data_IF_840607215153
#
_entry.id   IF_840607215153
#
_cell.length_a   1.000
_cell.length_b   1.000
_cell.length_c   1.000
_cell.angle_alpha   90.00
_cell.angle_beta   90.00
_cell.angle_gamma   90.00
#
_symmetry.space_group_name_H-M   'P 1'
#
loop_
_entity.id
_entity.type
_entity.pdbx_description
1 polymer ?
#
# COMPACT_ATOMS: atom_id res chain seq x y z
N UNK A 1 -18.57 2.90 2.11
CA UNK A 1 -19.92 2.56 3.51
C UNK A 1 -19.49 3.86 4.46
N UNK A 2 -19.73 4.97 3.90
CA UNK A 2 -19.58 5.89 5.12
C UNK A 2 -21.28 5.82 5.71
N UNK A 3 -21.34 5.77 6.99
CA UNK A 3 -22.43 6.14 7.91
C UNK A 3 -22.45 7.32 8.14
N UNK A 4 -23.74 7.74 7.33
CA UNK A 4 -24.38 9.58 7.75
C UNK A 4 -25.96 9.03 8.77
N UNK A 5 -25.53 9.83 10.08
CA UNK A 5 -26.50 10.48 10.80
C UNK A 5 -26.36 11.90 10.45
N UNK A 6 -27.66 12.71 10.87
CA UNK A 6 -27.80 14.15 10.37
C UNK A 6 -26.80 14.71 11.20
N UNK A 7 -26.53 14.31 12.70
CA UNK A 7 -25.31 14.69 13.43
C UNK A 7 -24.25 14.37 13.53
N UNK A 8 -23.43 13.15 12.79
CA UNK A 8 -22.37 12.61 12.47
C UNK A 8 -21.76 11.37 11.34
N UNK A 9 -20.72 12.58 10.93
CA UNK A 9 -20.76 11.78 9.79
C UNK A 9 -19.23 11.25 9.69
N UNK A 10 -18.93 9.89 9.13
CA UNK A 10 -17.77 9.18 9.60
C UNK A 10 -17.72 8.13 7.87
N UNK A 11 -16.69 9.02 7.27
CA UNK A 11 -15.52 8.53 6.38
C UNK A 11 -14.53 7.43 6.84
N UNK A 12 -14.86 6.73 5.73
CA UNK A 12 -13.75 5.24 5.92
C UNK A 12 -12.46 5.11 4.58
N UNK A 13 -11.18 4.90 5.02
CA UNK A 13 -10.22 5.68 4.10
C UNK A 13 -10.12 3.85 4.28
N UNK A 14 -10.09 3.61 2.84
CA UNK A 14 -9.37 1.96 2.83
C UNK A 14 -7.61 1.87 2.53
N UNK A 15 -6.81 3.13 2.72
CA UNK A 15 -5.30 2.68 2.94
C UNK A 15 -4.60 1.71 1.89
N UNK A 16 -3.60 0.92 2.22
CA UNK A 16 -3.49 -0.47 1.80
C UNK A 16 -4.33 -1.38 1.23
N UNK A 17 -5.24 -1.49 1.94
CA UNK A 17 -6.11 -2.86 1.29
C UNK A 17 -7.19 -2.32 0.17
N UNK A 18 -6.73 -1.71 -0.95
CA UNK A 18 -7.21 -1.78 -2.15
C UNK A 18 -6.57 -2.77 -3.54
N UNK A 19 -7.94 -3.02 -3.51
CA UNK A 19 -7.65 -4.41 -4.45
C UNK A 19 -6.44 -4.58 -5.37
N UNK A 20 -6.31 -3.31 -6.39
CA UNK A 20 -5.19 -3.38 -7.00
C UNK A 20 -3.90 -3.61 -6.48
N UNK A 21 -3.77 -2.80 -4.87
CA UNK A 21 -2.65 -3.10 -4.11
C UNK A 21 -2.56 -4.70 -4.58
N UNK A 22 -3.65 -5.72 -3.84
CA UNK A 22 -3.35 -6.61 -3.90
C UNK A 22 -2.83 -7.61 -5.32
N UNK A 23 -3.34 -6.96 -6.52
CA UNK A 23 -3.22 -7.52 -7.76
C UNK A 23 -1.41 -7.09 -8.12
N UNK A 24 -0.71 -6.08 -7.59
CA UNK A 24 0.36 -6.05 -7.70
C UNK A 24 1.46 -6.74 -7.32
N UNK A 25 0.96 -6.97 -5.38
CA UNK A 25 1.45 -7.85 -4.68
C UNK A 25 1.44 -9.21 -5.21
N UNK A 26 0.41 -9.77 -5.60
CA UNK A 26 0.55 -11.05 -6.36
C UNK A 26 1.07 -11.53 -7.54
N UNK A 27 1.42 -10.32 -8.53
CA UNK A 27 1.75 -10.70 -9.86
C UNK A 27 3.25 -10.27 -9.81
N UNK A 28 3.78 -9.15 -8.79
CA UNK A 28 5.36 -9.23 -8.20
C UNK A 28 5.21 -10.26 -7.52
N UNK A 29 4.80 -11.29 -6.83
CA UNK A 29 5.35 -11.76 -5.96
C UNK A 29 5.32 -13.53 -7.38
N UNK A 30 4.01 -13.94 -8.03
CA UNK A 30 4.59 -14.79 -9.05
C UNK A 30 5.90 -14.25 -10.11
N UNK A 31 5.76 -13.20 -10.30
CA UNK A 31 7.17 -13.44 -11.37
C UNK A 31 8.39 -13.16 -10.50
N UNK A 32 8.67 -12.80 -9.06
CA UNK A 32 9.39 -12.76 -8.99
C UNK A 32 10.09 -14.75 -8.19
N UNK A 33 8.91 -15.26 -8.00
CA UNK A 33 9.34 -16.94 -7.44
C UNK A 33 9.44 -17.36 -8.59
N UNK A 34 8.94 -16.97 -9.93
CA UNK A 34 9.37 -17.53 -11.24
C UNK A 34 10.89 -17.20 -11.73
N UNK A 35 11.39 -16.21 -11.63
CA UNK A 35 12.43 -15.69 -11.65
C UNK A 35 13.91 -16.29 -10.76
N UNK A 36 13.54 -17.09 -9.38
CA UNK A 36 14.29 -17.50 -8.59
C UNK A 36 14.25 -19.01 -8.54
N UNK A 37 13.34 -19.54 -9.53
CA UNK A 37 12.93 -20.88 -9.79
C UNK A 37 14.00 -20.74 -10.93
N UNK A 38 13.51 -19.91 -12.18
CA UNK A 38 14.61 -20.24 -13.25
C UNK A 38 16.05 -20.25 -13.03
N UNK A 39 16.68 -19.01 -12.05
CA UNK A 39 17.65 -18.58 -11.30
C UNK A 39 18.31 -20.68 -11.00
N UNK A 40 17.44 -20.73 -9.83
CA UNK A 40 17.75 -22.26 -9.09
C UNK A 40 17.93 -23.60 -9.72
N UNK A 41 17.15 -23.57 -10.91
CA UNK A 41 16.63 -24.87 -11.90
C UNK A 41 18.21 -24.79 -12.41
N UNK A 42 18.83 -23.02 -12.95
CA UNK A 42 20.16 -23.59 -14.16
C UNK A 42 21.14 -23.16 -13.26
N UNK A 43 20.89 -23.46 -12.15
CA UNK A 43 21.74 -23.65 -10.79
C UNK A 43 22.25 -25.07 -10.49
N UNK A 44 21.21 -25.80 -10.36
CA UNK A 44 21.13 -27.68 -10.36
C UNK A 44 21.49 -27.73 -11.53
N UNK A 45 21.24 -27.25 -12.94
CA UNK A 45 21.09 -28.26 -14.15
C UNK A 45 20.30 -29.16 -14.40
N UNK A 46 18.92 -28.69 -13.49
CA UNK A 46 18.04 -30.10 -13.28
C UNK A 46 16.66 -29.02 -13.55
N UNK A 47 15.55 -29.67 -14.71
CA UNK A 47 14.22 -29.07 -14.90
C UNK A 47 13.57 -29.09 -13.46
N UNK A 48 13.98 -28.66 -12.31
CA UNK A 48 12.42 -28.51 -11.47
C UNK A 48 11.13 -27.76 -12.06
N UNK A 49 11.45 -27.41 -13.31
CA UNK A 49 9.89 -26.54 -13.75
C UNK A 49 9.99 -27.13 -14.70
N UNK A 50 8.85 -28.21 -15.02
CA UNK A 50 8.01 -29.36 -16.24
C UNK A 50 7.03 -27.95 -17.21
N UNK A 51 7.63 -26.80 -17.00
CA UNK A 51 6.37 -25.51 -17.68
C UNK A 51 7.30 -25.43 -18.77
N UNK A 52 8.19 -25.19 -18.41
CA UNK A 52 9.12 -24.52 -19.70
C UNK A 52 9.94 -25.16 -20.72
N UNK A 53 10.62 -25.42 -21.65
CA UNK A 53 11.17 -25.98 -22.53
C UNK A 53 12.72 -25.99 -21.65
N UNK A 54 13.45 -26.88 -21.84
CA UNK A 54 15.03 -27.20 -21.66
C UNK A 54 15.96 -26.19 -22.36
N UNK A 55 15.52 -24.76 -22.62
CA UNK A 55 16.69 -23.79 -22.78
C UNK A 55 17.63 -24.36 -21.80
N UNK A 56 19.10 -24.86 -21.77
CA UNK A 56 20.11 -25.11 -21.15
C UNK A 56 20.27 -22.89 -20.89
N UNK A 57 19.84 -22.87 -20.18
CA UNK A 57 19.89 -21.10 -19.40
C UNK A 57 21.64 -21.43 -18.85
N UNK A 58 22.39 -20.73 -19.69
CA UNK A 58 24.04 -20.77 -19.11
C UNK A 58 24.27 -19.84 -17.31
N UNK A 59 24.37 -20.84 -16.62
CA UNK A 59 24.18 -20.18 -15.21
C UNK A 59 24.69 -18.97 -14.80
N UNK A 60 26.09 -18.88 -15.78
CA UNK A 60 26.89 -17.93 -15.59
C UNK A 60 26.56 -17.13 -16.47
N UNK A 61 26.50 -15.37 -15.50
CA UNK A 61 25.72 -14.39 -15.31
C UNK A 61 24.22 -14.15 -15.93
N UNK A 62 23.90 -14.87 -16.83
CA UNK A 62 22.06 -14.82 -16.96
C UNK A 62 21.29 -15.78 -16.04
N UNK A 63 21.86 -16.81 -15.65
CA UNK A 63 20.77 -17.42 -14.14
C UNK A 63 21.22 -16.52 -13.02
N UNK A 64 22.12 -16.29 -12.91
CA UNK A 64 22.70 -15.10 -11.61
C UNK A 64 22.15 -14.41 -11.39
N UNK A 65 21.94 -13.34 -12.66
CA UNK A 65 21.10 -12.22 -12.81
C UNK A 65 19.26 -12.19 -12.75
N UNK A 66 18.94 -13.61 -12.94
CA UNK A 66 17.84 -13.67 -12.86
C UNK A 66 17.50 -14.26 -11.35
N UNK A 67 18.03 -15.12 -10.72
CA UNK A 67 18.41 -15.22 -9.47
C UNK A 67 18.70 -13.89 -8.38
N UNK A 68 19.03 -12.96 -8.64
CA UNK A 68 18.95 -11.61 -8.03
C UNK A 68 17.56 -10.71 -7.97
N UNK A 69 17.46 -10.90 -9.29
CA UNK A 69 16.20 -10.28 -9.80
C UNK A 69 14.72 -11.12 -8.88
N UNK A 70 15.21 -12.18 -8.97
CA UNK A 70 14.18 -13.09 -8.23
C UNK A 70 13.52 -12.60 -6.70
N UNK A 71 14.95 -12.50 -6.19
CA UNK A 71 15.07 -12.10 -4.39
C UNK A 71 14.53 -11.18 -4.23
N UNK A 72 15.43 -9.74 -4.74
CA UNK A 72 14.88 -8.36 -4.76
C UNK A 72 13.38 -7.89 -5.02
N UNK A 73 12.72 -8.90 -6.04
CA UNK A 73 11.12 -9.02 -6.35
C UNK A 73 10.57 -9.83 -5.09
N UNK A 74 11.01 -10.59 -4.89
CA UNK A 74 10.48 -11.27 -3.30
C UNK A 74 10.55 -10.46 -1.93
N UNK A 75 11.46 -9.92 -1.76
CA UNK A 75 11.15 -8.73 -1.19
C UNK A 75 10.42 -7.35 -1.16
N UNK A 76 10.13 -7.06 -2.17
CA UNK A 76 9.45 -6.14 -2.40
C UNK A 76 7.79 -6.20 -2.47
N UNK A 77 7.87 -7.55 -2.72
CA UNK A 77 6.55 -8.03 -2.79
C UNK A 77 6.15 -8.43 -1.36
N UNK A 78 6.88 -8.94 -0.64
CA UNK A 78 6.93 -9.11 0.96
C UNK A 78 6.38 -7.98 1.57
N UNK A 79 7.36 -6.65 1.13
CA UNK A 79 6.99 -5.29 1.89
C UNK A 79 5.57 -5.14 1.25
N UNK A 80 4.92 -4.85 0.66
CA UNK A 80 3.96 -4.64 -0.58
C UNK A 80 2.50 -5.94 0.78
N UNK A 81 2.85 -7.25 0.62
CA UNK A 81 2.02 -8.28 1.38
C UNK A 81 2.02 -7.50 3.17
N UNK A 82 3.26 -7.29 3.52
CA UNK A 82 3.18 -6.39 4.44
C UNK A 82 2.00 -5.55 5.18
N UNK A 83 2.64 -4.46 4.04
CA UNK A 83 1.95 -3.29 4.19
C UNK A 83 0.11 -3.41 4.39
N UNK A 84 -0.26 -4.19 3.36
CA UNK A 84 -1.55 -4.45 3.25
C UNK A 84 -2.02 -5.30 4.83
N UNK A 85 -1.29 -6.51 5.03
CA UNK A 85 -1.89 -6.79 6.36
C UNK A 85 -1.75 -6.25 6.97
N UNK A 86 -0.92 -5.00 7.66
CA UNK A 86 -0.63 -4.16 8.87
C UNK A 86 -2.11 -2.85 8.28
N UNK A 87 -3.02 -2.83 7.09
CA UNK A 87 -3.32 -2.41 6.83
C UNK A 87 -2.81 -0.58 6.83
N UNK A 88 -1.80 -0.10 6.29
CA UNK A 88 -0.90 0.93 6.90
C UNK A 88 -1.88 2.17 5.88
N UNK A 89 -2.48 3.27 6.20
CA UNK A 89 -2.83 4.52 5.78
C UNK A 89 -4.26 4.34 5.98
N UNK A 90 -4.45 3.29 6.31
CA UNK A 90 -5.93 3.21 6.72
C UNK A 90 -6.83 4.18 7.88
N UNK A 91 -8.13 4.10 8.07
CA UNK A 91 -8.29 5.39 8.83
C UNK A 91 -9.85 5.37 8.95
N UNK A 92 -9.90 6.52 9.44
CA UNK A 92 -11.47 7.14 9.36
C UNK A 92 -11.55 8.52 9.77
N UNK A 93 -12.59 9.31 8.99
CA UNK A 93 -12.58 10.86 9.22
C UNK A 93 -13.81 10.76 10.43
N UNK A 94 -14.22 11.08 11.24
CA UNK A 94 -15.19 11.43 12.20
C UNK A 94 -15.67 12.85 12.23
N UNK A 95 -16.78 13.23 12.30
CA UNK A 95 -17.26 14.92 12.14
C UNK A 95 -18.38 14.81 13.21
N UNK A 96 -18.26 14.96 14.16
CA UNK A 96 -19.19 15.31 15.22
C UNK A 96 -20.21 16.72 15.27
N UNK A 97 -21.10 16.70 14.36
CA UNK A 97 -21.83 18.56 14.66
C UNK A 97 -22.07 18.89 16.28
N UNK A 98 -22.91 17.44 17.01
CA UNK A 98 -23.23 17.96 18.47
C UNK A 98 -22.47 18.53 19.55
N UNK A 99 -21.35 17.53 19.30
CA UNK A 99 -20.50 17.91 20.15
C UNK A 99 -19.37 19.04 19.44
N UNK A 100 -19.41 19.55 18.20
CA UNK A 100 -18.39 20.66 17.50
C UNK A 100 -17.25 19.78 17.62
N UNK A 101 -17.32 18.35 17.20
CA UNK A 101 -15.43 18.04 17.24
C UNK A 101 -15.23 16.97 16.15
N UNK A 102 -14.36 17.21 15.60
CA UNK A 102 -13.31 16.44 14.44
C UNK A 102 -12.61 15.76 14.72
N UNK A 103 -12.52 14.26 14.16
CA UNK A 103 -11.58 12.98 14.64
C UNK A 103 -11.05 12.58 13.68
N UNK A 104 -9.21 12.55 13.47
CA UNK A 104 -8.78 11.97 12.05
C UNK A 104 -8.21 11.11 12.69
N UNK A 105 -8.43 9.69 12.60
CA UNK A 105 -7.78 8.45 12.86
C UNK A 105 -7.03 7.68 11.75
N UNK A 106 -5.69 7.47 11.64
CA UNK A 106 -5.05 6.60 10.85
C UNK A 106 -4.25 6.09 11.25
N UNK A 107 -4.16 4.28 10.26
CA UNK A 107 -3.25 3.62 10.97
C UNK A 107 -1.46 3.85 10.10
N UNK A 108 -0.50 3.97 11.13
CA UNK A 108 0.69 3.81 10.22
C UNK A 108 1.11 2.82 10.51
N UNK A 109 2.53 2.59 10.21
CA UNK A 109 3.50 1.44 9.92
C UNK A 109 3.38 0.62 11.60
N UNK A 110 4.03 -0.28 11.40
CA UNK A 110 4.14 -0.92 12.81
C UNK A 110 5.74 -0.29 13.53
N UNK A 111 4.86 0.09 14.47
CA UNK A 111 5.85 1.24 15.87
C UNK A 111 5.04 1.49 16.72
N UNK A 112 6.19 2.08 17.72
CA UNK A 112 5.61 2.48 19.43
C UNK A 112 4.16 3.69 18.74
N UNK A 113 4.58 4.49 17.32
CA UNK A 113 3.31 5.28 17.06
C UNK A 113 2.96 4.91 15.62
N UNK A 114 2.61 3.88 15.81
CA UNK A 114 1.30 3.09 14.86
C UNK A 114 -0.06 3.74 15.12
N UNK A 115 -0.29 4.22 15.83
CA UNK A 115 -1.63 5.29 15.81
C UNK A 115 -1.56 6.97 15.49
N UNK A 116 -2.16 7.22 14.77
CA UNK A 116 -1.94 8.73 14.61
C UNK A 116 -3.66 9.08 14.77
N UNK A 117 -3.79 9.83 16.09
CA UNK A 117 -5.21 9.96 16.67
C UNK A 117 -5.06 11.68 16.31
N UNK A 118 -5.73 12.09 15.80
CA UNK A 118 -6.14 13.58 15.78
C UNK A 118 -7.63 14.58 16.41
N UNK A 119 -7.31 14.60 17.17
CA UNK A 119 -8.88 15.20 17.90
C UNK A 119 -9.01 17.09 17.53
N UNK A 120 -9.99 18.10 17.40
CA UNK A 120 -9.93 19.37 17.39
C UNK A 120 -11.22 19.81 17.03
N UNK A 121 -11.34 20.98 17.78
CA UNK A 121 -13.07 21.43 17.94
C UNK A 121 -13.53 21.93 16.20
N UNK A 122 -14.44 22.11 15.84
CA UNK A 122 -14.54 22.61 14.56
C UNK A 122 -14.66 24.39 14.91
N UNK A 123 -14.86 24.44 15.71
CA UNK A 123 -14.61 26.48 15.85
C UNK A 123 -13.27 26.74 15.91
N UNK A 124 -12.11 25.80 16.00
CA UNK A 124 -10.73 26.08 15.43
C UNK A 124 -9.67 25.47 14.03
N UNK A 125 -11.26 25.18 12.82
CA UNK A 125 -10.58 25.02 11.78
C UNK A 125 -10.89 26.24 11.53
N UNK A 126 -9.85 27.12 10.71
CA UNK A 126 -10.59 28.53 9.65
C UNK A 126 -9.90 27.97 8.47
N UNK A 127 -9.77 27.15 7.94
CA UNK A 127 -10.27 26.76 6.13
C UNK A 127 -9.82 26.17 6.07
N UNK A 128 -10.73 25.36 4.67
CA UNK A 128 -10.54 24.20 3.84
C UNK A 128 -10.06 24.45 3.11
N UNK A 129 -8.72 23.82 2.41
CA UNK A 129 -8.84 24.33 0.84
C UNK A 129 -8.23 23.08 -0.08
N UNK A 130 -8.97 22.90 -0.86
CA UNK A 130 -8.79 22.29 -2.07
C UNK A 130 -8.34 22.16 -2.99
N UNK A 131 -6.84 21.45 -3.32
CA UNK A 131 -6.31 21.55 -3.84
C UNK A 131 -6.77 20.73 -5.59
N UNK A 132 -6.94 20.81 -6.81
CA UNK A 132 -7.27 20.26 -7.69
C UNK A 132 -5.92 20.22 -8.70
N UNK A 133 -5.21 19.94 -9.11
CA UNK A 133 -4.40 20.02 -9.97
C UNK A 133 -5.04 18.68 -10.66
N UNK A 134 -5.39 19.80 -11.52
CA UNK A 134 -5.76 18.81 -13.21
C UNK A 134 -4.98 18.75 -14.00
N UNK A 135 -4.37 17.41 -14.65
CA UNK A 135 -3.09 17.21 -15.64
C UNK A 135 -2.97 15.17 -15.78
N UNK A 136 -2.51 15.35 -16.53
CA UNK A 136 -2.05 13.41 -16.59
C UNK A 136 -1.81 13.02 -15.43
N UNK A 137 -1.77 13.64 -14.41
CA UNK A 137 -1.73 12.83 -12.54
C UNK A 137 -2.59 13.81 -12.58
N UNK A 138 -4.05 13.35 -12.26
CA UNK A 138 -5.00 14.50 -11.18
C UNK A 138 -4.56 14.24 -9.90
N UNK A 139 -4.40 15.17 -9.08
CA UNK A 139 -4.05 15.27 -7.53
C UNK A 139 -5.42 15.86 -6.97
N UNK A 140 -6.06 15.43 -6.14
CA UNK A 140 -7.20 16.72 -5.17
C UNK A 140 -6.53 15.96 -3.98
N UNK A 141 -6.48 17.05 -3.27
CA UNK A 141 -5.62 17.56 -1.89
C UNK A 141 -6.41 17.88 -0.88
N UNK A 142 -6.63 17.50 0.25
CA UNK A 142 -7.66 18.35 1.01
C UNK A 142 -6.55 19.01 2.08
N UNK A 143 -6.63 20.20 2.56
CA UNK A 143 -5.86 20.95 3.51
C UNK A 143 -6.59 21.72 4.48
N UNK A 144 -6.40 21.40 5.64
CA UNK A 144 -7.21 21.94 6.76
C UNK A 144 -6.27 22.71 7.80
N UNK A 145 -6.67 24.10 7.57
CA UNK A 145 -6.15 24.66 8.16
C UNK A 145 -6.60 25.26 9.77
N UNK A 146 -5.74 24.57 10.69
CA UNK A 146 -6.35 25.02 12.10
C UNK A 146 -5.52 26.07 13.14
N UNK A 147 -6.23 27.01 13.59
CA UNK A 147 -6.20 27.87 14.52
C UNK A 147 -4.82 27.20 15.81
N UNK A 148 -3.85 27.62 15.64
CA UNK A 148 -2.48 27.13 16.22
C UNK A 148 -3.06 28.03 17.97
#
# INVERSE_FOLDING_TARGET
MGWRSEHIWIELIKGARKTSNFCWAFILFLGSLGFLLVGTTSYLGRNLISLFPPQQIIFFQQGLVMSFYGIAGLFISAYLWCTILWNVGSGYDRFDRKEGIVCLFRWGFPGKNRRVFLRFLIKDIQSVRIEVKDGIYARRVLYMEIRG
#
